data_IF_532100677030
#
_entry.id   IF_532100677030
#
_cell.length_a   1.000
_cell.length_b   1.000
_cell.length_c   1.000
_cell.angle_alpha   90.00
_cell.angle_beta   90.00
_cell.angle_gamma   90.00
#
_symmetry.space_group_name_H-M   'P 1'
#
loop_
_entity.id
_entity.type
_entity.pdbx_description
1 polymer ?
#
# COMPACT_ATOMS: atom_id res chain seq x y z
N UNK A 1 -5.20 10.39 10.50
CA UNK A 1 -5.22 8.94 10.73
C UNK A 1 -4.05 8.43 9.51
N UNK A 2 -3.41 7.17 9.46
CA UNK A 2 -2.18 6.70 8.39
C UNK A 2 -2.60 5.94 7.45
N UNK A 3 -2.43 5.97 6.49
CA UNK A 3 -2.65 4.95 5.27
C UNK A 3 -1.49 4.43 4.70
N UNK A 4 -1.01 3.05 4.93
CA UNK A 4 0.10 2.85 4.28
C UNK A 4 -0.20 1.82 2.98
N UNK A 5 0.51 2.35 1.80
CA UNK A 5 0.28 1.79 0.53
C UNK A 5 1.93 0.90 0.69
N UNK A 6 2.11 -0.51 0.49
CA UNK A 6 2.99 -1.51 -0.22
C UNK A 6 2.68 -1.90 -1.79
N UNK A 7 3.22 -0.83 -2.69
CA UNK A 7 3.37 -1.19 -3.85
C UNK A 7 4.76 -2.02 -4.11
N UNK A 8 5.29 -2.59 -3.53
CA UNK A 8 6.52 -3.79 -3.97
C UNK A 8 7.45 -4.08 -3.03
N UNK A 9 8.07 -5.11 -2.83
CA UNK A 9 9.28 -5.25 -1.44
C UNK A 9 10.86 -4.92 -2.73
N UNK A 10 10.16 -6.29 -4.09
CA UNK A 10 11.52 -6.11 -5.32
C UNK A 10 11.78 -5.12 -6.24
N UNK A 11 10.17 -5.45 -6.91
CA UNK A 11 9.75 -4.38 -7.76
C UNK A 11 8.59 -4.10 -8.05
N UNK A 12 8.34 -2.18 -8.05
CA UNK A 12 7.42 -1.92 -7.78
C UNK A 12 6.51 -1.63 -8.90
N UNK A 13 5.32 -1.78 -8.27
CA UNK A 13 3.93 -2.48 -8.99
C UNK A 13 3.30 -0.42 -8.92
N UNK A 14 4.17 -0.67 -10.30
CA UNK A 14 3.68 1.27 -11.00
C UNK A 14 2.51 1.57 -10.83
N UNK A 15 1.58 0.46 -11.75
CA UNK A 15 -0.12 0.83 -12.08
C UNK A 15 -0.72 1.37 -10.61
N UNK A 16 -0.29 0.78 -9.49
CA UNK A 16 -1.04 1.13 -7.82
C UNK A 16 -0.37 2.34 -7.72
N UNK A 17 0.81 2.72 -8.06
CA UNK A 17 1.73 3.60 -7.80
C UNK A 17 0.99 5.25 -8.62
N UNK A 18 1.22 4.85 -10.15
CA UNK A 18 0.61 5.96 -10.90
C UNK A 18 -0.90 6.36 -10.19
N UNK A 19 -1.74 5.48 -10.07
CA UNK A 19 -2.88 6.16 -9.13
C UNK A 19 -2.85 6.85 -7.93
N UNK A 20 -1.88 6.13 -6.90
CA UNK A 20 -2.23 6.38 -5.53
C UNK A 20 -1.03 8.05 -5.77
N UNK A 21 -0.22 8.18 -6.35
CA UNK A 21 0.64 9.45 -6.63
C UNK A 21 0.28 10.55 -7.42
N UNK A 22 -1.28 11.02 -7.66
CA UNK A 22 -1.92 11.52 -8.19
C UNK A 22 -2.44 12.88 -7.12
N UNK A 23 -2.68 14.35 -7.20
CA UNK A 23 -3.11 15.31 -6.75
C UNK A 23 -4.54 14.64 -5.82
N UNK A 24 -5.34 14.41 -6.96
CA UNK A 24 -6.58 14.32 -6.69
C UNK A 24 -7.24 13.00 -5.84
N UNK A 25 -5.99 11.76 -5.72
CA UNK A 25 -6.30 10.89 -5.10
C UNK A 25 -5.66 10.88 -3.30
N UNK A 26 -4.67 11.92 -3.17
CA UNK A 26 -3.65 12.36 -2.58
C UNK A 26 -4.86 13.29 -1.41
N UNK A 27 -5.53 13.99 -2.79
CA UNK A 27 -6.71 15.39 -1.84
C UNK A 27 -7.91 14.31 -1.02
N UNK A 28 -8.08 12.87 -1.70
CA UNK A 28 -9.17 12.38 -1.62
C UNK A 28 -9.22 11.41 0.05
N UNK A 29 -7.55 11.39 0.19
CA UNK A 29 -7.28 10.56 1.29
C UNK A 29 -7.53 11.54 2.09
N UNK A 30 -7.27 12.58 2.04
CA UNK A 30 -7.08 13.77 3.37
C UNK A 30 -8.19 14.13 3.59
N UNK A 31 -9.33 13.90 2.66
CA UNK A 31 -10.85 15.05 3.14
C UNK A 31 -11.48 13.76 3.73
N UNK A 32 -10.82 12.36 3.38
CA UNK A 32 -11.18 10.90 4.66
C UNK A 32 -10.67 11.33 5.58
N UNK A 33 -9.47 12.28 5.71
CA UNK A 33 -9.19 12.30 7.23
C UNK A 33 -7.65 11.49 7.24
N UNK A 34 -7.04 11.07 6.16
CA UNK A 34 -5.92 10.64 6.21
C UNK A 34 -4.83 11.50 6.02
N UNK A 35 -4.71 11.97 7.21
CA UNK A 35 -3.60 13.01 7.18
C UNK A 35 -1.90 12.27 7.23
N UNK A 36 -1.53 11.56 7.23
CA UNK A 36 -0.73 10.82 7.16
C UNK A 36 -0.43 9.51 5.90
N UNK A 37 0.19 9.88 4.56
CA UNK A 37 0.19 8.81 4.17
C UNK A 37 1.50 8.62 3.57
N UNK A 38 1.37 6.97 3.76
CA UNK A 38 3.07 6.31 3.69
C UNK A 38 3.37 5.52 2.14
N UNK A 39 4.27 5.58 1.77
CA UNK A 39 4.39 4.84 0.44
C UNK A 39 5.42 4.19 0.18
N UNK A 40 5.26 2.80 0.31
CA UNK A 40 6.60 1.73 -0.04
C UNK A 40 6.75 1.54 -1.24
N UNK A 41 7.57 1.54 -1.92
CA UNK A 41 7.51 1.00 -3.28
C UNK A 41 8.99 0.35 -3.25
N UNK A 42 9.19 -0.34 -4.54
CA UNK A 42 10.11 -1.40 -4.84
C UNK A 42 11.73 -1.13 -4.85
N UNK A 43 12.59 -2.25 -4.50
CA UNK A 43 13.92 -1.56 -4.40
C UNK A 43 14.70 -1.78 -5.81
N UNK A 44 14.12 -1.61 -6.48
CA UNK A 44 14.91 -1.72 -8.03
C UNK A 44 15.74 -0.65 -8.52
N UNK A 45 17.38 -1.42 -8.63
CA UNK A 45 18.23 -0.77 -9.49
C UNK A 45 18.75 -1.27 -10.51
N UNK A 46 19.17 -0.10 -11.65
CA UNK A 46 19.68 -0.63 -12.87
C UNK A 46 21.22 -1.17 -13.01
N UNK A 47 21.82 -1.43 -13.79
CA UNK A 47 23.41 -1.72 -13.91
C UNK A 47 24.36 -0.62 -13.58
N UNK A 48 24.02 0.47 -13.26
CA UNK A 48 24.64 1.61 -12.66
C UNK A 48 24.88 1.74 -11.28
N UNK A 49 23.94 1.02 -10.50
CA UNK A 49 23.63 1.46 -9.00
C UNK A 49 22.12 2.18 -9.07
N UNK A 50 21.77 3.17 -9.93
CA UNK A 50 20.88 3.89 -9.83
C UNK A 50 19.43 3.45 -9.28
N UNK A 51 18.91 3.81 -8.56
CA UNK A 51 17.74 3.51 -7.93
C UNK A 51 16.42 3.84 -8.88
N UNK A 52 16.12 2.75 -9.42
CA UNK A 52 15.36 2.89 -11.00
C UNK A 52 14.14 3.47 -9.99
N UNK A 53 13.03 2.25 -9.09
CA UNK A 53 12.17 3.20 -8.30
C UNK A 53 11.55 4.16 -7.99
N UNK A 54 12.91 4.65 -7.47
CA UNK A 54 12.70 5.40 -6.73
C UNK A 54 13.21 6.98 -7.34
N UNK A 55 13.57 6.62 -8.64
CA UNK A 55 13.28 7.97 -9.83
C UNK A 55 12.37 7.76 -10.49
N UNK A 56 11.33 6.39 -10.53
CA UNK A 56 10.42 6.61 -11.23
C UNK A 56 9.27 7.17 -10.28
N UNK A 57 9.44 7.42 -8.89
CA UNK A 57 8.46 8.20 -8.04
C UNK A 57 8.33 9.51 -7.98
N UNK A 58 9.86 9.62 -8.25
CA UNK A 58 10.58 11.43 -8.36
C UNK A 58 9.84 12.09 -9.58
N UNK A 59 9.67 11.27 -11.03
CA UNK A 59 9.28 11.90 -12.05
C UNK A 59 7.31 11.72 -11.95
N UNK A 60 6.89 10.74 -11.65
CA UNK A 60 5.55 10.51 -11.23
C UNK A 60 5.40 11.99 -10.62
N UNK A 61 5.69 12.70 -9.31
CA UNK A 61 5.64 13.11 -8.38
C UNK A 61 5.11 14.57 -9.14
N UNK A 62 6.62 14.86 -10.25
CA UNK A 62 6.79 15.64 -10.98
C UNK A 62 5.51 16.18 -12.43
N UNK A 63 5.51 14.92 -12.79
CA UNK A 63 4.59 15.22 -14.21
C UNK A 63 2.82 15.50 -13.46
N UNK A 64 2.62 15.12 -12.31
CA UNK A 64 1.71 15.14 -11.75
C UNK A 64 1.41 16.72 -10.78
N UNK A 65 2.55 17.03 -11.04
CA UNK A 65 2.61 18.37 -10.21
C UNK A 65 1.94 17.88 -8.15
N UNK A 66 2.15 17.09 -7.95
CA UNK A 66 2.02 16.63 -6.68
C UNK A 66 2.33 17.37 -5.60
N UNK A 67 3.83 18.44 -5.39
CA UNK A 67 4.27 18.71 -4.97
C UNK A 67 4.07 20.31 -4.76
N UNK A 68 3.97 20.36 -5.75
CA UNK A 68 3.09 21.84 -5.92
C UNK A 68 1.84 22.54 -5.98
N UNK A 69 1.22 21.21 -6.46
CA UNK A 69 -0.43 21.63 -6.42
C UNK A 69 -1.33 21.41 -5.21
N UNK A 70 -0.24 20.44 -4.35
CA UNK A 70 -0.84 20.25 -2.76
C UNK A 70 0.30 20.89 -1.72
N UNK A 71 1.24 21.52 -2.37
CA UNK A 71 2.38 22.88 -1.67
C UNK A 71 2.80 22.20 -0.60
N UNK A 72 3.00 20.69 -0.49
CA UNK A 72 3.97 20.40 0.27
C UNK A 72 5.49 20.62 0.13
N UNK A 73 5.94 20.64 1.38
CA UNK A 73 7.63 21.35 1.36
C UNK A 73 8.19 19.69 1.74
N UNK A 74 9.55 19.53 1.21
CA UNK A 74 10.21 18.53 1.72
C UNK A 74 10.95 18.99 2.97
N UNK A 75 10.48 18.00 4.06
CA UNK A 75 10.52 18.46 5.40
C UNK A 75 11.92 17.46 5.77
N UNK A 76 12.32 15.82 5.18
CA UNK A 76 13.37 14.84 5.55
C UNK A 76 13.65 14.47 4.83
N UNK A 77 15.22 14.31 3.98
CA UNK A 77 15.36 13.53 3.36
C UNK A 77 16.45 13.04 4.15
N UNK A 78 16.69 11.52 4.25
CA UNK A 78 17.82 10.76 5.09
C UNK A 78 19.13 10.67 4.16
N UNK A 79 20.25 10.68 5.16
CA UNK A 79 21.42 10.86 4.40
C UNK A 79 21.58 9.36 3.07
N UNK A 80 21.38 8.41 3.60
CA UNK A 80 21.02 7.35 2.38
C UNK A 80 19.77 7.36 1.30
N UNK A 81 19.16 8.69 1.37
CA UNK A 81 18.28 9.23 0.13
C UNK A 81 16.96 8.06 0.14
N UNK A 82 16.49 7.12 1.34
CA UNK A 82 16.02 5.64 1.09
C UNK A 82 14.74 6.39 1.16
N UNK A 83 14.21 7.25 2.25
CA UNK A 83 13.17 7.71 2.75
C UNK A 83 13.08 9.04 2.47
N UNK A 84 12.21 9.90 2.30
CA UNK A 84 11.85 11.10 1.51
C UNK A 84 10.41 11.68 2.32
N UNK A 85 10.27 12.94 2.78
CA UNK A 85 9.09 13.17 3.57
C UNK A 85 9.01 14.10 3.27
N UNK A 86 7.38 14.56 2.21
CA UNK A 86 6.72 15.87 1.80
C UNK A 86 5.51 16.11 2.80
N UNK A 87 5.51 17.51 3.18
CA UNK A 87 4.35 17.41 4.37
C UNK A 87 4.25 19.08 4.09
N UNK A 88 2.88 19.32 4.41
CA UNK A 88 2.05 20.52 4.70
C UNK A 88 1.68 20.76 6.12
N UNK A 89 0.22 21.52 6.31
CA UNK A 89 0.13 21.62 7.35
C UNK A 89 -1.34 20.59 7.61
N UNK A 90 -1.37 20.16 6.27
CA UNK A 90 -2.58 18.98 6.46
C UNK A 90 -2.53 18.22 6.49
N UNK A 91 -1.29 17.40 5.17
CA UNK A 91 -0.86 15.82 4.76
C UNK A 91 0.46 16.33 5.19
N UNK A 92 0.80 14.88 5.41
CA UNK A 92 1.97 14.29 5.23
C UNK A 92 2.09 12.84 4.49
N UNK A 93 3.25 12.98 2.81
CA UNK A 93 3.33 11.89 2.29
C UNK A 93 4.84 11.98 2.94
N UNK A 94 4.88 10.73 3.21
CA UNK A 94 6.62 9.70 3.62
C UNK A 94 7.07 8.72 2.94
N UNK A 95 7.66 8.69 1.62
CA UNK A 95 7.95 7.82 1.17
C UNK A 95 9.12 7.09 0.96
N UNK A 96 9.31 5.56 0.72
CA UNK A 96 10.79 4.82 1.07
C UNK A 96 10.10 3.87 0.39
N UNK A 97 11.71 2.15 -0.12
CA UNK A 97 11.99 1.86 -0.77
C UNK A 97 11.41 0.44 0.32
N UNK A 98 12.52 0.27 0.68
CA UNK A 98 12.73 -1.20 1.35
C UNK A 98 13.02 -0.50 2.73
N UNK A 99 13.00 -0.89 3.91
CA UNK A 99 12.99 -0.63 5.39
C UNK A 99 13.04 -1.81 6.34
N UNK A 100 13.69 -2.56 7.06
CA UNK A 100 13.75 -3.61 7.90
C UNK A 100 12.84 -2.69 9.49
N UNK A 101 12.48 -1.71 9.17
CA UNK A 101 10.87 -1.16 9.83
C UNK A 101 10.08 -0.76 9.46
N UNK A 102 9.92 -2.21 8.30
CA UNK A 102 8.46 -2.00 7.65
C UNK A 102 7.19 -2.51 8.43
N UNK A 103 7.26 -3.40 9.35
CA UNK A 103 6.42 -3.75 10.67
C UNK A 103 6.00 -2.63 11.46
N UNK A 104 6.90 -2.11 11.70
CA UNK A 104 6.86 -0.53 12.33
C UNK A 104 5.67 0.25 12.15
N UNK A 105 6.05 0.37 10.59
CA UNK A 105 4.95 1.62 9.62
C UNK A 105 3.86 0.70 9.56
N UNK A 106 3.93 -0.74 9.40
CA UNK A 106 2.33 -1.26 9.46
C UNK A 106 1.49 -1.38 10.63
N UNK A 107 2.46 -1.52 11.91
CA UNK A 107 1.93 -0.95 12.85
C UNK A 107 1.27 0.17 12.99
N UNK A 108 2.22 1.15 13.09
CA UNK A 108 1.24 2.70 13.19
C UNK A 108 0.56 2.90 12.37
N UNK A 109 0.53 1.93 10.92
CA UNK A 109 -0.93 2.38 10.29
C UNK A 109 -2.50 2.15 10.73
N UNK A 110 -2.95 3.05 10.34
CA UNK A 110 -4.85 2.57 10.60
C UNK A 110 -5.35 1.58 9.54
N UNK A 111 -4.50 2.11 8.20
CA UNK A 111 -5.08 1.47 6.70
C UNK A 111 -4.04 0.78 5.91
N UNK A 112 -3.35 -0.69 5.50
CA UNK A 112 -2.96 -0.90 4.99
C UNK A 112 -3.30 -1.24 3.39
N UNK A 113 -2.47 -0.57 2.47
CA UNK A 113 -3.29 -1.15 0.92
C UNK A 113 -1.77 -1.93 0.53
N UNK A 114 -2.22 -3.15 -0.03
CA UNK A 114 -0.65 -4.06 -0.38
C UNK A 114 -1.13 -4.65 -1.86
N UNK A 115 -0.73 -4.25 -2.66
CA UNK A 115 -0.71 -4.77 -4.34
C UNK A 115 -0.44 -6.71 -4.10
N UNK A 116 -0.62 -7.48 -2.90
CA UNK A 116 -0.65 -8.78 -3.37
C UNK A 116 0.31 -9.12 -3.19
N UNK A 117 1.70 -9.16 -2.90
CA UNK A 117 3.11 -9.69 -2.47
C UNK A 117 2.66 -10.42 -0.83
N UNK A 118 2.59 -11.66 -1.06
CA UNK A 118 2.71 -12.48 0.23
C UNK A 118 2.83 -11.91 1.18
N UNK A 119 4.42 -11.63 1.57
CA UNK A 119 5.06 -11.47 2.92
C UNK A 119 4.24 -10.16 3.38
N UNK A 120 4.12 -8.73 2.71
CA UNK A 120 3.18 -8.01 3.13
C UNK A 120 1.64 -8.41 3.41
N UNK A 121 0.81 -8.83 2.91
CA UNK A 121 -0.23 -9.64 3.14
C UNK A 121 0.20 -10.05 4.91
N UNK A 122 0.88 -11.02 4.79
CA UNK A 122 1.22 -11.73 6.36
C UNK A 122 1.42 -10.89 7.38
N UNK A 123 2.41 -10.02 6.98
CA UNK A 123 2.61 -8.89 8.36
C UNK A 123 1.44 -8.32 8.66
N UNK A 124 0.98 -7.79 7.88
CA UNK A 124 -0.71 -7.17 8.39
C UNK A 124 -1.21 -7.77 8.89
N UNK A 125 -1.79 -8.93 8.49
CA UNK A 125 -2.65 -10.10 8.73
C UNK A 125 -2.32 -10.62 10.48
N UNK A 126 -0.96 -10.26 10.34
CA UNK A 126 -0.41 -11.37 11.55
C UNK A 126 -0.32 -9.88 12.56
N UNK A 127 -0.21 -8.51 12.56
CA UNK A 127 -0.28 -7.12 12.94
C UNK A 127 -1.88 -6.78 13.51
N UNK A 128 -2.59 -7.79 13.05
CA UNK A 128 -4.23 -7.51 12.77
C UNK A 128 -4.47 -6.54 12.07
N UNK A 129 -4.26 -5.83 11.80
CA UNK A 129 -4.38 -4.67 10.48
C UNK A 129 -5.08 -4.89 9.72
N UNK A 130 -6.22 -3.68 9.23
CA UNK A 130 -7.37 -3.69 8.40
C UNK A 130 -5.87 -3.65 7.14
N UNK A 131 -6.55 -4.72 5.80
CA UNK A 131 -6.06 -4.87 4.62
C UNK A 131 -7.05 -4.78 3.87
N UNK A 132 -6.25 -3.99 2.89
CA UNK A 132 -6.94 -4.07 1.14
C UNK A 132 -5.78 -4.61 0.21
N UNK A 133 -6.20 -5.46 -0.31
CA UNK A 133 -5.35 -6.11 -1.31
C UNK A 133 -5.76 -5.45 -2.73
N UNK A 134 -4.66 -5.22 -3.34
CA UNK A 134 -4.68 -4.43 -4.64
C UNK A 134 -4.11 -6.13 -5.45
N UNK A 135 -4.79 -6.03 -6.26
CA UNK A 135 -4.77 -7.77 -7.01
C UNK A 135 -4.66 -7.39 -8.48
N UNK A 136 -3.47 -7.80 -9.04
CA UNK A 136 -3.09 -7.62 -10.32
C UNK A 136 -3.56 -8.84 -11.26
N UNK A 137 -4.76 -8.37 -11.80
CA UNK A 137 -5.46 -9.14 -12.75
C UNK A 137 -4.60 -9.05 -14.17
N UNK A 138 -3.75 -8.38 -14.69
CA UNK A 138 -3.06 -9.33 -16.00
C UNK A 138 -1.89 -9.67 -15.69
N UNK A 139 -1.02 -9.89 -15.09
CA UNK A 139 0.16 -10.56 -14.49
C UNK A 139 -0.02 -11.88 -13.53
N UNK A 140 -1.02 -11.72 -13.16
CA UNK A 140 -1.24 -12.95 -11.83
C UNK A 140 -1.31 -14.28 -12.41
N UNK A 141 -0.65 -15.23 -11.61
CA UNK A 141 -1.13 -16.85 -11.31
C UNK A 141 -2.38 -17.02 -10.28
N UNK A 142 -3.50 -17.37 -10.87
CA UNK A 142 -4.83 -17.78 -9.95
C UNK A 142 -5.11 -18.10 -8.65
N UNK A 143 -3.47 -18.56 -8.03
CA UNK A 143 -3.27 -18.58 -6.98
C UNK A 143 -3.73 -17.40 -6.06
N UNK A 144 -2.84 -16.34 -6.29
CA UNK A 144 -3.03 -15.21 -5.19
C UNK A 144 -4.75 -14.32 -5.04
N UNK A 145 -5.70 -14.71 -6.26
CA UNK A 145 -6.69 -14.33 -6.68
C UNK A 145 -7.15 -15.14 -5.44
N UNK A 146 -7.23 -16.71 -5.78
CA UNK A 146 -8.05 -17.70 -4.73
C UNK A 146 -7.79 -17.30 -3.40
N UNK A 147 -6.46 -17.14 -3.43
CA UNK A 147 -6.57 -17.01 -2.21
C UNK A 147 -7.25 -15.91 -1.17
N UNK A 148 -7.18 -14.22 -1.93
CA UNK A 148 -7.38 -13.32 -1.21
C UNK A 148 -9.03 -13.16 -1.12
N UNK A 149 -9.48 -14.27 -2.22
CA UNK A 149 -10.87 -14.58 -2.25
C UNK A 149 -11.04 -15.05 -0.80
N UNK A 150 -10.57 -16.14 -0.85
CA UNK A 150 -10.89 -16.80 0.35
C UNK A 150 -10.88 -15.83 1.67
N UNK A 151 -9.74 -15.01 1.96
CA UNK A 151 -9.92 -13.85 3.15
C UNK A 151 -10.50 -13.34 3.04
N UNK A 152 -11.23 -12.72 2.30
CA UNK A 152 -12.28 -11.51 1.83
C UNK A 152 -13.85 -12.68 2.42
N UNK A 153 -13.92 -13.47 2.04
CA UNK A 153 -15.23 -14.49 2.98
C UNK A 153 -15.38 -14.10 3.98
N UNK A 154 -13.96 -14.57 4.84
CA UNK A 154 -13.50 -14.52 5.91
C UNK A 154 -13.50 -13.08 6.85
N UNK A 155 -14.11 -12.02 5.84
CA UNK A 155 -13.30 -10.75 6.69
C UNK A 155 -12.26 -9.93 7.56
N UNK A 156 -10.85 -10.87 6.93
CA UNK A 156 -9.96 -10.63 7.19
C UNK A 156 -9.45 -9.52 6.36
N UNK A 157 -9.67 -9.21 4.75
CA UNK A 157 -9.01 -8.42 3.78
C UNK A 157 -10.64 -8.06 2.88
N UNK A 158 -10.01 -6.96 2.08
CA UNK A 158 -10.46 -6.63 0.81
C UNK A 158 -10.15 -6.54 -0.40
N UNK A 159 -10.09 -7.59 -0.98
CA UNK A 159 -9.67 -7.40 -2.24
C UNK A 159 -10.35 -6.23 -3.14
N UNK A 160 -9.28 -5.91 -4.35
CA UNK A 160 -9.42 -4.66 -5.57
C UNK A 160 -9.13 -4.98 -6.94
N UNK A 161 -9.58 -5.34 -7.83
CA UNK A 161 -9.04 -5.64 -9.17
C UNK A 161 -7.65 -4.72 -9.76
N UNK A 162 -7.12 -4.49 -10.07
CA UNK A 162 -6.01 -3.62 -10.98
C UNK A 162 -6.96 -2.90 -11.79
N UNK A 163 -7.80 -3.10 -12.45
CA UNK A 163 -8.73 -2.75 -13.37
C UNK A 163 -9.21 -1.97 -12.78
N UNK A 164 -9.69 -1.80 -11.83
CA UNK A 164 -10.87 -1.52 -11.24
C UNK A 164 -10.68 -0.24 -10.01
N UNK A 165 -9.44 0.06 -10.32
CA UNK A 165 -8.42 1.36 -9.55
C UNK A 165 -8.90 2.56 -10.84
N UNK A 166 -9.38 2.51 -11.79
CA UNK A 166 -9.44 3.21 -12.38
C UNK A 166 -11.19 3.42 -12.68
N UNK A 167 -11.99 2.96 -12.19
CA UNK A 167 -13.40 3.15 -11.64
C UNK A 167 -13.49 3.56 -10.57
N UNK A 168 -12.86 3.99 -9.63
CA UNK A 168 -12.60 4.21 -8.18
C UNK A 168 -12.85 3.16 -6.66
N UNK A 169 -12.66 1.58 -7.31
CA UNK A 169 -12.90 0.88 -6.11
C UNK A 169 -12.15 0.85 -5.06
N UNK A 170 -10.90 1.84 -4.84
CA UNK A 170 -10.03 1.62 -4.21
C UNK A 170 -10.66 2.88 -3.38
N UNK A 171 -11.19 4.09 -3.72
CA UNK A 171 -11.78 5.08 -3.38
C UNK A 171 -13.14 4.23 -2.66
N UNK A 172 -13.52 3.54 -2.94
CA UNK A 172 -14.95 2.85 -2.12
C UNK A 172 -14.77 2.15 -1.39
N UNK A 173 -13.67 1.59 -0.90
CA UNK A 173 -13.05 0.61 -0.37
C UNK A 173 -12.29 1.59 0.87
N UNK A 174 -11.52 2.79 1.01
CA UNK A 174 -11.07 3.72 1.80
C UNK A 174 -12.46 4.36 2.31
N UNK A 175 -13.58 4.51 1.53
CA UNK A 175 -14.62 4.99 2.12
C UNK A 175 -15.46 4.34 3.12
N UNK A 176 -15.94 2.85 2.88
CA UNK A 176 -16.02 2.23 3.64
C UNK A 176 -15.51 1.46 4.76
N UNK A 177 -14.33 1.66 4.71
CA UNK A 177 -12.92 1.50 5.63
C UNK A 177 -13.60 2.57 6.67
N UNK A 178 -13.65 4.09 6.31
CA UNK A 178 -14.03 5.17 7.02
C UNK A 178 -15.45 5.61 7.54
N UNK A 179 -16.21 4.93 6.74
CA UNK A 179 -17.63 5.05 7.40
C UNK A 179 -17.98 3.40 8.08
N UNK A 180 -17.25 2.96 8.49
CA UNK A 180 -17.02 1.99 9.46
C UNK A 180 -17.70 0.28 8.71
N UNK A 181 -17.74 0.31 7.70
CA UNK A 181 -19.21 -0.73 7.29
C UNK A 181 -17.97 -1.78 7.08
N UNK A 182 -16.83 -1.38 6.50
CA UNK A 182 -15.39 -2.53 6.30
C UNK A 182 -15.14 -2.86 7.86
N UNK A 183 -15.31 -3.88 8.39
CA UNK A 183 -14.85 -4.31 9.84
C UNK A 183 -13.82 -5.45 9.76
N UNK A 184 -12.61 -5.40 9.57
CA UNK A 184 -11.60 -6.67 9.72
C UNK A 184 -11.68 -7.43 10.98
N UNK A 185 -11.69 -8.80 10.75
CA UNK A 185 -11.25 -10.02 11.72
C UNK A 185 -9.97 -10.03 12.05
N UNK A 186 -9.18 -9.59 13.65
CA UNK A 186 -7.95 -9.96 13.86
C UNK A 186 -8.28 -11.69 13.89
N UNK A 187 -6.66 -12.10 13.39
CA UNK A 187 -6.04 -13.20 13.16
C UNK A 187 -6.00 -14.13 14.24
N UNK A 188 -6.53 -14.67 15.17
CA UNK A 188 -6.76 -15.28 16.29
C UNK A 188 -5.70 -16.17 16.41
N UNK A 189 -4.59 -16.49 16.98
CA UNK A 189 -3.95 -17.72 16.97
C UNK A 189 -4.55 -18.49 17.97
N UNK A 190 -4.69 -20.13 17.93
CA UNK A 190 -4.09 -20.82 16.67
C UNK A 190 -4.73 -20.51 15.93
N UNK A 191 -3.93 -20.50 14.52
CA UNK A 191 -4.35 -20.75 12.87
C UNK A 191 -5.30 -22.20 12.81
N UNK A 192 -6.50 -22.50 12.88
CA UNK A 192 -6.84 -23.85 12.54
C UNK A 192 -7.79 -24.26 11.55
N UNK A 193 -7.33 -25.21 10.57
CA UNK A 193 -8.32 -25.22 9.03
C UNK A 193 -7.57 -24.67 8.09
N UNK A 194 -8.49 -24.82 7.13
CA UNK A 194 -8.51 -23.96 6.05
C UNK A 194 -7.28 -23.00 5.79
N UNK A 195 -7.76 -22.11 7.07
CA UNK A 195 -6.72 -20.76 6.73
C UNK A 195 -5.27 -21.01 6.63
N UNK A 196 -4.26 -22.23 7.46
CA UNK A 196 -2.93 -22.63 7.94
C UNK A 196 -2.76 -23.30 6.35
N UNK A 197 -3.71 -23.76 5.82
CA UNK A 197 -3.53 -24.46 4.21
C UNK A 197 -3.04 -22.96 3.13
N UNK A 198 -3.93 -21.70 3.25
CA UNK A 198 -4.12 -21.01 2.23
C UNK A 198 -2.88 -19.81 3.02
N UNK A 199 -2.19 -19.76 4.17
CA UNK A 199 -1.23 -19.07 4.65
C UNK A 199 -0.26 -19.94 4.11
N UNK A 200 0.05 -21.71 3.85
CA UNK A 200 0.99 -22.43 3.47
C UNK A 200 1.18 -22.09 2.18
N UNK A 201 0.21 -22.11 1.12
CA UNK A 201 0.45 -21.80 -0.16
C UNK A 201 0.61 -19.89 -0.91
N UNK A 202 0.37 -19.67 0.87
CA UNK A 202 1.37 -17.86 0.49
C UNK A 202 2.77 -17.97 0.71
N UNK A 203 3.16 -18.75 1.48
CA UNK A 203 4.14 -18.43 1.54
C UNK A 203 5.49 -19.81 1.00
N UNK A 204 4.52 -20.45 0.13
CA UNK A 204 5.53 -21.23 -1.44
C UNK A 204 6.22 -19.94 -2.15
#
# INVERSE_FOLDING_TARGET
MSILFLTGATVTFRQLLDHIATPTFLTFLNDQGFDRIVVQYGNETDASGKHISKEYFSLLLQENAVVELLRLDIRNETNDKSVTTFANSQLQLQVFAYSDSLEAHIAEADLVVSHGGTGSIMDTLRLGKPLVVVINDQLMDNHQTEVAEQFEKEVYLRSVLCSELGTGALEDAVTAFRSGHLVFRELASPLGGVLLGVISQLLE
#
